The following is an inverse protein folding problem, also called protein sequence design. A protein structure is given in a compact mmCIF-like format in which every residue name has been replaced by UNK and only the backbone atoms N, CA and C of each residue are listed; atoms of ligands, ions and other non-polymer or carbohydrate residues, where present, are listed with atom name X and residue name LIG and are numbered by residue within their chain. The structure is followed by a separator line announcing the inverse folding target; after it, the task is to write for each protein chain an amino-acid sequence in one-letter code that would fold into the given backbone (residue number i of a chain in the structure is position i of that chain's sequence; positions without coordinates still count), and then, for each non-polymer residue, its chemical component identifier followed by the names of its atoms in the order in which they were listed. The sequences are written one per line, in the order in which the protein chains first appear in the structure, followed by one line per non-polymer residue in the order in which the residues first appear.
data_IF_733525522818
#
_entry.id   IF_733525522818
#
_cell.length_a   1.000
_cell.length_b   1.000
_cell.length_c   1.000
_cell.angle_alpha   90.00
_cell.angle_beta   90.00
_cell.angle_gamma   90.00
#
_symmetry.space_group_name_H-M   'P 1'
#
loop_
_entity.id
_entity.type
_entity.pdbx_description
1 polymer ?
#
# COMPACT_ATOMS: atom_id res chain seq x y z
N UNK A 1 -19.33 -0.52 17.36
CA UNK A 1 -19.66 -1.88 16.87
C UNK A 1 -18.19 -2.75 16.42
N UNK A 2 -18.11 -4.02 16.30
CA UNK A 2 -16.62 -4.23 16.52
C UNK A 2 -16.93 -5.06 14.77
N UNK A 3 -16.50 -4.58 13.69
CA UNK A 3 -15.64 -5.42 12.53
C UNK A 3 -15.72 -6.53 12.25
N UNK A 4 -15.89 -7.66 12.18
CA UNK A 4 -15.56 -8.89 12.27
C UNK A 4 -14.28 -8.87 11.55
N UNK A 5 -12.99 -9.89 12.74
CA UNK A 5 -11.59 -9.94 11.84
C UNK A 5 -11.89 -11.13 10.84
N UNK A 6 -11.16 -10.48 9.96
CA UNK A 6 -10.47 -11.64 8.78
C UNK A 6 -10.33 -12.61 9.56
N UNK A 7 -9.99 -14.18 9.23
CA UNK A 7 -9.50 -15.41 9.18
C UNK A 7 -8.17 -15.71 9.33
N UNK A 8 -7.23 -14.79 8.14
CA UNK A 8 -6.35 -15.09 7.71
C UNK A 8 -5.05 -14.46 7.99
N UNK A 9 -5.31 -13.96 9.32
CA UNK A 9 -4.24 -13.14 9.91
C UNK A 9 -3.29 -14.03 10.60
N UNK A 10 -2.50 -15.00 10.22
CA UNK A 10 -1.24 -16.28 10.69
C UNK A 10 -0.08 -15.15 11.29
N UNK A 11 0.37 -15.07 12.45
CA UNK A 11 1.32 -14.19 12.98
C UNK A 11 1.48 -13.02 12.92
N UNK A 12 0.94 -11.96 12.99
CA UNK A 12 1.26 -10.45 13.33
C UNK A 12 0.02 -10.21 13.55
N UNK A 13 -0.21 -9.45 15.00
CA UNK A 13 -1.03 -8.52 15.15
C UNK A 13 -2.34 -8.60 14.64
N UNK A 14 -3.89 -8.33 15.40
CA UNK A 14 -5.17 -7.82 14.39
C UNK A 14 -4.97 -6.91 13.58
N UNK A 15 -5.51 -6.98 12.42
CA UNK A 15 -5.41 -5.46 11.78
C UNK A 15 -5.78 -4.32 12.11
N UNK A 16 -4.70 -3.05 12.48
CA UNK A 16 -4.87 -2.09 13.16
C UNK A 16 -5.80 -0.98 12.42
N UNK A 17 -6.17 -1.31 11.18
CA UNK A 17 -6.92 0.20 10.24
C UNK A 17 -8.49 0.09 10.63
N UNK A 18 -9.08 1.00 10.19
CA UNK A 18 -10.57 1.04 11.01
C UNK A 18 -11.14 0.54 9.33
N UNK A 19 -10.45 0.24 8.20
CA UNK A 19 -11.66 -0.27 6.98
C UNK A 19 -11.45 -1.63 6.55
N UNK A 20 -12.60 -2.04 5.79
CA UNK A 20 -12.43 -3.80 5.96
C UNK A 20 -11.34 -3.77 4.71
N UNK A 21 -10.36 -4.51 5.11
CA UNK A 21 -9.47 -5.00 3.70
C UNK A 21 -10.17 -5.54 2.54
N UNK A 22 -10.94 -6.54 3.34
CA UNK A 22 -11.82 -7.89 1.84
C UNK A 22 -12.82 -6.93 1.38
N UNK A 23 -13.24 -5.74 1.28
CA UNK A 23 -13.83 -4.63 0.88
C UNK A 23 -13.50 -4.41 -0.15
N UNK A 24 -12.30 -3.69 0.54
CA UNK A 24 -11.60 -2.78 -0.29
C UNK A 24 -11.04 -3.50 -1.55
N UNK A 25 -10.45 -4.97 -1.30
CA UNK A 25 -9.51 -5.82 -2.27
C UNK A 25 -11.04 -6.06 -3.21
N UNK A 26 -12.07 -6.43 -2.99
CA UNK A 26 -13.13 -6.72 -3.76
C UNK A 26 -13.82 -5.59 -4.40
N UNK A 27 -13.79 -4.47 -4.30
CA UNK A 27 -13.66 -2.98 -4.90
C UNK A 27 -12.71 -2.94 -6.17
N UNK A 28 -11.22 -3.37 -5.39
CA UNK A 28 -10.31 -2.86 -6.64
C UNK A 28 -10.13 -3.93 -7.60
N UNK A 29 -10.74 -5.21 -7.15
CA UNK A 29 -10.64 -6.60 -8.20
C UNK A 29 -11.65 -6.16 -9.29
N UNK A 30 -13.03 -5.89 -8.46
CA UNK A 30 -14.07 -5.34 -9.63
C UNK A 30 -13.82 -4.14 -10.43
N UNK A 31 -13.36 -3.46 -9.94
CA UNK A 31 -12.95 -1.97 -11.08
C UNK A 31 -11.56 -2.40 -11.77
N UNK A 32 -10.44 -3.17 -11.32
CA UNK A 32 -9.25 -3.92 -12.64
C UNK A 32 -10.28 -4.75 -13.40
N UNK A 33 -11.04 -5.38 -13.05
CA UNK A 33 -11.66 -6.68 -13.91
C UNK A 33 -10.73 -7.22 -14.65
N UNK A 34 -9.45 -7.98 -14.24
CA UNK A 34 -8.36 -8.53 -14.68
C UNK A 34 -9.54 -10.38 -14.98
N UNK A 35 -10.80 -10.41 -14.26
CA UNK A 35 -11.24 -11.91 -14.69
C UNK A 35 -11.34 -13.10 -13.88
N UNK A 36 -9.65 -13.07 -13.21
CA UNK A 36 -9.35 -14.19 -12.63
C UNK A 36 -10.23 -14.40 -11.00
N UNK A 37 -9.64 -15.60 -10.43
CA UNK A 37 -10.36 -15.34 -8.92
C UNK A 37 -9.52 -14.61 -8.48
N UNK A 38 -10.31 -13.68 -7.10
CA UNK A 38 -10.21 -12.62 -6.14
C UNK A 38 -9.07 -13.28 -5.31
N UNK A 39 -7.49 -12.73 -5.85
CA UNK A 39 -7.18 -13.07 -4.65
C UNK A 39 -6.95 -12.65 -3.38
N UNK A 40 -6.40 -13.76 -2.74
CA UNK A 40 -6.04 -13.38 -0.89
C UNK A 40 -5.45 -12.65 -0.67
N UNK A 41 -5.97 -11.50 0.07
CA UNK A 41 -4.86 -10.58 0.66
C UNK A 41 -4.32 -10.96 2.47
N UNK A 42 -2.81 -10.45 2.05
CA UNK A 42 -2.11 -10.93 3.59
C UNK A 42 -1.42 -10.08 4.11
N UNK A 43 -0.82 -9.65 5.43
CA UNK A 43 0.18 -9.20 5.47
C UNK A 43 1.11 -10.27 6.23
N UNK A 44 2.38 -10.01 5.49
CA UNK A 44 3.79 -11.19 5.49
C UNK A 44 5.29 -10.57 5.45
N UNK A 45 5.62 -10.40 6.82
CA UNK A 45 6.91 -9.70 6.88
C UNK A 45 7.79 -10.66 5.70
N UNK A 46 8.27 -9.44 4.60
CA UNK A 46 8.97 -9.45 3.34
C UNK A 46 9.79 -7.97 3.46
N UNK A 47 10.26 -8.13 2.15
CA UNK A 47 11.42 -7.02 2.12
C UNK A 47 10.79 -6.03 1.38
N UNK A 48 9.40 -6.50 0.06
CA UNK A 48 8.82 -5.14 -0.51
C UNK A 48 7.78 -4.88 -0.38
N UNK A 49 7.27 -3.72 -0.51
CA UNK A 49 6.25 -2.97 0.39
C UNK A 49 5.15 -3.87 -0.03
N UNK A 50 4.82 -4.11 -1.32
CA UNK A 50 3.87 -4.91 -1.61
C UNK A 50 4.12 -5.64 -2.84
N UNK A 51 3.47 -7.09 -3.07
CA UNK A 51 3.78 -7.18 -4.69
C UNK A 51 2.79 -8.70 -4.56
N UNK A 52 2.24 -9.41 -5.46
CA UNK A 52 1.71 -10.24 -5.63
C UNK A 52 2.06 -11.43 -6.44
N UNK A 53 1.59 -12.94 -5.58
CA UNK A 53 2.41 -13.76 -6.15
C UNK A 53 1.24 -14.79 -7.09
N UNK A 54 1.66 -15.15 -8.45
CA UNK A 54 0.57 -15.80 -8.78
C UNK A 54 0.48 -17.23 -9.17
N UNK A 55 1.55 -18.00 -8.50
CA UNK A 55 1.98 -19.40 -8.52
C UNK A 55 1.44 -20.46 -7.36
N UNK A 56 0.36 -19.41 -6.94
CA UNK A 56 -0.98 -20.29 -6.04
C UNK A 56 -2.16 -19.98 -6.34
N UNK A 57 -3.55 -21.00 -6.41
CA UNK A 57 -4.89 -20.35 -6.90
C UNK A 57 -5.76 -20.35 -5.81
N UNK A 58 -6.46 -19.29 -4.73
CA UNK A 58 -6.29 -18.30 -5.81
C UNK A 58 -4.84 -17.25 -5.45
N UNK A 59 -4.47 -16.56 -6.53
CA UNK A 59 -3.41 -15.82 -6.39
C UNK A 59 -3.12 -15.03 -5.20
N UNK A 60 -2.30 -14.02 -5.07
CA UNK A 60 -1.82 -13.90 -3.17
C UNK A 60 -1.65 -12.56 -3.66
N UNK A 61 -2.08 -11.42 -2.86
CA UNK A 61 -1.60 -10.01 -2.70
C UNK A 61 -1.03 -9.92 -1.12
N UNK A 62 0.34 -9.63 -1.53
CA UNK A 62 0.91 -9.81 -0.11
C UNK A 62 1.57 -8.02 0.18
N UNK A 63 1.00 -7.60 1.61
CA UNK A 63 1.69 -6.53 2.20
C UNK A 63 2.67 -6.82 2.83
N UNK A 64 3.40 -5.37 3.09
CA UNK A 64 4.22 -5.37 4.00
C UNK A 64 4.07 -4.98 5.42
N UNK A 65 3.94 -5.58 6.82
CA UNK A 65 3.36 -5.18 7.74
C UNK A 65 3.36 -3.44 8.41
N UNK A 66 4.49 -2.76 7.45
CA UNK A 66 4.30 -1.71 7.84
C UNK A 66 3.15 -0.95 7.23
N UNK A 67 2.20 -1.18 6.94
CA UNK A 67 0.74 -1.15 6.50
C UNK A 67 -0.08 -1.32 7.62
N UNK A 68 -0.01 -1.98 8.43
CA UNK A 68 -0.49 -2.46 9.57
C UNK A 68 -0.95 -1.39 10.83
N UNK A 69 -0.91 -0.67 10.46
CA UNK A 69 -1.07 0.43 10.98
C UNK A 69 -2.65 1.58 11.71
N UNK A 70 -3.21 2.01 13.01
CA UNK A 70 -4.51 2.40 12.40
C UNK A 70 -4.91 3.66 11.88
N UNK A 71 -3.84 4.77 11.50
CA UNK A 71 -3.72 5.82 10.91
C UNK A 71 -3.10 5.69 9.58
N UNK A 72 -3.10 4.30 8.79
CA UNK A 72 -3.28 4.28 7.16
C UNK A 72 -4.78 4.77 6.61
N UNK A 73 -4.57 5.72 5.59
CA UNK A 73 -5.62 6.60 4.94
C UNK A 73 -5.95 5.18 4.00
N UNK A 74 -7.43 5.02 4.10
CA UNK A 74 -8.14 3.77 3.55
C UNK A 74 -7.76 4.39 1.87
N UNK A 75 -7.71 5.09 0.97
CA UNK A 75 -7.10 5.59 -0.06
C UNK A 75 -5.72 5.59 -0.68
N UNK A 76 -4.74 5.31 0.48
CA UNK A 76 -3.56 4.38 0.37
C UNK A 76 -3.48 3.22 0.07
N UNK A 77 -4.24 2.70 1.20
CA UNK A 77 -4.42 1.00 0.61
C UNK A 77 -5.06 0.75 -0.82
N UNK A 78 -6.59 1.50 -1.60
CA UNK A 78 -7.18 1.17 -2.48
C UNK A 78 -5.64 1.40 -3.66
N UNK A 79 -4.77 2.28 -3.35
CA UNK A 79 -4.10 2.36 -4.69
C UNK A 79 -3.10 1.72 -4.68
N UNK A 80 -2.72 0.85 -3.30
CA UNK A 80 -1.80 0.01 -3.15
C UNK A 80 -2.18 -1.45 -3.87
N UNK A 81 -3.68 -1.76 -3.33
CA UNK A 81 -4.42 -2.53 -3.89
C UNK A 81 -4.66 -2.60 -5.51
N UNK A 82 -5.17 -1.64 -6.02
CA UNK A 82 -5.36 -1.53 -7.67
C UNK A 82 -4.20 -1.79 -8.28
N UNK A 83 -3.01 -1.49 -7.65
CA UNK A 83 -1.59 -1.57 -8.54
C UNK A 83 -1.24 -2.89 -8.91
N UNK A 84 -1.51 -3.92 -7.31
CA UNK A 84 -1.30 -4.99 -7.21
C UNK A 84 -2.21 -6.17 -8.21
N UNK A 85 -3.57 -5.18 -8.23
CA UNK A 85 -4.71 -6.10 -9.28
C UNK A 85 -4.04 -5.98 -10.54
N UNK A 86 -3.57 -4.52 -11.45
CA UNK A 86 -2.73 -4.27 -12.59
C UNK A 86 -2.31 -5.68 -12.88
N UNK A 87 -1.13 -6.22 -12.20
CA UNK A 87 -0.49 -6.81 -12.38
C UNK A 87 -0.72 -8.39 -12.62
N UNK A 88 -2.00 -8.65 -12.18
CA UNK A 88 -3.27 -9.90 -13.01
C UNK A 88 -3.30 -9.20 -14.16
N UNK A 89 -3.83 -8.32 -14.91
CA UNK A 89 -3.97 -7.76 -15.71
C UNK A 89 -3.36 -7.74 -16.97
N UNK A 90 -1.89 -7.22 -16.69
CA UNK A 90 -0.99 -6.89 -17.45
C UNK A 90 -0.01 -7.41 -17.08
N UNK A 91 0.67 -8.05 -17.86
CA UNK A 91 1.82 -8.72 -17.45
C UNK A 91 3.27 -7.91 -17.54
N UNK A 92 4.21 -8.61 -16.90
CA UNK A 92 5.43 -8.51 -17.15
C UNK A 92 5.98 -8.68 -18.90
N UNK A 93 6.44 -7.69 -19.26
CA UNK A 93 7.42 -7.87 -20.86
C UNK A 93 8.62 -7.29 -21.18
N UNK A 94 9.04 -7.66 -21.99
CA UNK A 94 10.41 -6.83 -23.12
C UNK A 94 9.67 -5.87 -23.38
N UNK A 95 10.50 -4.84 -23.48
CA UNK A 95 10.08 -3.33 -24.22
C UNK A 95 11.21 -3.00 -25.05
N UNK A 96 11.33 -1.99 -25.60
CA UNK A 96 11.93 -2.04 -27.50
C UNK A 96 13.39 -2.35 -27.11
N UNK A 97 13.97 -1.99 -25.84
CA UNK A 97 15.03 -1.75 -25.54
C UNK A 97 15.98 -2.85 -25.03
N UNK A 98 15.21 -4.22 -25.12
CA UNK A 98 15.20 -5.92 -24.32
C UNK A 98 14.88 -6.00 -23.10
N UNK A 99 15.21 -5.00 -22.44
CA UNK A 99 14.67 -4.51 -21.10
C UNK A 99 13.27 -5.59 -20.50
N UNK A 100 13.44 -6.84 -19.91
CA UNK A 100 12.04 -7.10 -19.36
C UNK A 100 11.40 -5.81 -18.36
N UNK A 101 10.55 -5.35 -18.05
CA UNK A 101 9.65 -4.68 -17.57
C UNK A 101 8.79 -5.35 -16.31
N UNK A 102 8.61 -5.30 -14.97
CA UNK A 102 7.25 -5.54 -14.48
C UNK A 102 6.23 -4.44 -14.58
N UNK A 103 6.57 -2.72 -15.14
CA UNK A 103 5.51 -1.95 -15.30
C UNK A 103 5.57 -1.50 -16.68
N UNK A 104 5.77 -2.33 -17.89
CA UNK A 104 5.11 -1.66 -19.28
C UNK A 104 4.46 -0.62 -19.38
N UNK A 105 4.87 0.14 -20.57
CA UNK A 105 3.95 1.92 -20.10
C UNK A 105 2.00 1.48 -20.17
N UNK A 106 1.41 0.79 -20.51
CA UNK A 106 0.11 0.22 -21.13
C UNK A 106 0.11 -0.44 -19.10
N UNK A 107 0.72 -0.53 -18.19
CA UNK A 107 0.42 -0.83 -17.00
C UNK A 107 0.06 0.79 -16.10
N UNK A 108 1.40 1.71 -16.55
CA UNK A 108 0.81 3.26 -16.16
C UNK A 108 -0.28 3.52 -16.62
N UNK A 109 -0.41 3.26 -17.30
CA UNK A 109 -2.01 4.17 -18.59
C UNK A 109 -3.33 3.62 -17.58
N UNK A 110 -3.35 2.46 -17.69
CA UNK A 110 -4.75 1.46 -16.24
C UNK A 110 -4.53 2.01 -15.50
N UNK A 111 -3.13 2.29 -14.70
CA UNK A 111 -3.01 2.99 -13.31
C UNK A 111 -3.65 4.36 -13.11
N UNK A 112 -2.89 5.11 -14.12
CA UNK A 112 -3.27 6.81 -14.12
C UNK A 112 -4.68 6.77 -14.27
N UNK A 113 -5.92 5.54 -14.82
CA UNK A 113 -7.21 5.86 -15.09
C UNK A 113 -7.65 5.46 -13.85
N UNK A 114 -7.06 4.10 -12.84
CA UNK A 114 -8.41 3.61 -12.42
C UNK A 114 -7.76 3.80 -10.64
N UNK A 115 -6.43 4.78 -10.49
CA UNK A 115 -6.18 5.24 -9.25
C UNK A 115 -5.70 6.38 -9.53
N UNK A 116 -6.87 7.26 -9.36
CA UNK A 116 -6.42 8.64 -9.94
C UNK A 116 -5.47 9.38 -8.50
N UNK A 117 -6.38 8.94 -7.18
CA UNK A 117 -4.80 9.57 -6.25
C UNK A 117 -3.83 8.60 -6.18
N UNK A 118 -3.20 7.84 -6.88
CA UNK A 118 -2.21 7.00 -6.90
C UNK A 118 -0.99 8.45 -6.57
N UNK A 119 -0.88 9.51 -7.37
CA UNK A 119 0.02 10.52 -6.99
C UNK A 119 -0.10 10.92 -5.39
N UNK A 120 -0.97 11.38 -4.86
CA UNK A 120 -0.83 11.21 -3.27
C UNK A 120 -0.88 10.78 -2.51
N UNK A 121 -1.46 9.14 -2.94
CA UNK A 121 -0.89 7.96 -2.10
C UNK A 121 0.62 7.51 -1.84
N UNK A 122 1.32 7.67 -3.13
CA UNK A 122 2.30 7.69 -3.21
C UNK A 122 3.63 8.99 -2.25
N UNK A 123 3.01 9.89 -2.16
CA UNK A 123 3.50 11.57 -1.91
C UNK A 123 3.27 10.93 0.36
N UNK A 124 2.40 10.66 0.54
CA UNK A 124 1.35 9.96 1.47
C UNK A 124 2.70 9.28 2.44
N UNK A 125 2.31 8.05 1.99
CA UNK A 125 3.70 6.87 2.02
C UNK A 125 5.44 7.26 2.13
N UNK A 126 5.74 8.55 1.44
CA UNK A 126 6.67 9.20 1.06
C UNK A 126 6.91 9.79 2.42
N UNK A 127 6.19 10.64 2.70
CA UNK A 127 5.81 11.26 4.17
C UNK A 127 6.04 10.95 5.61
N UNK A 128 5.37 9.77 5.66
CA UNK A 128 5.18 8.68 6.39
C UNK A 128 6.45 8.35 6.47
N UNK A 129 6.93 7.67 5.77
CA UNK A 129 7.80 6.44 5.53
C UNK A 129 9.02 6.39 4.77
N UNK A 130 9.12 7.83 4.24
CA UNK A 130 10.54 7.78 3.48
C UNK A 130 11.92 7.52 3.85
N UNK A 131 12.23 6.91 5.22
CA UNK A 131 14.02 7.01 5.37
C UNK A 131 13.26 5.75 5.88
N UNK A 132 12.26 4.90 5.74
CA UNK A 132 11.70 3.44 5.87
C UNK A 132 11.92 2.82 4.45
N UNK A 133 11.68 3.63 2.99
CA UNK A 133 11.77 3.39 2.36
C UNK A 133 12.82 3.25 1.21
N UNK A 134 12.79 2.75 0.24
CA UNK A 134 14.12 2.21 -0.48
C UNK A 134 13.59 1.65 -2.01
N UNK A 135 13.62 2.55 -2.70
CA UNK A 135 13.30 2.49 -4.75
C UNK A 135 14.28 1.84 -4.98
N UNK A 136 14.03 0.51 -5.84
CA UNK A 136 14.96 -0.50 -6.47
C UNK A 136 14.65 -0.10 -7.70
N UNK A 137 15.00 1.11 -8.85
CA UNK A 137 14.64 1.76 -9.91
C UNK A 137 14.92 0.47 -10.94
N UNK A 138 16.17 -0.38 -11.51
CA UNK A 138 16.32 -1.17 -12.32
C UNK A 138 15.08 -2.59 -11.67
N UNK A 139 14.84 -2.53 -10.28
CA UNK A 139 14.07 -3.91 -10.32
C UNK A 139 12.26 -3.33 -9.96
N UNK A 140 12.27 -1.65 -10.69
CA UNK A 140 10.69 -1.43 -9.95
C UNK A 140 10.11 -2.08 -8.70
N UNK A 141 10.85 -1.98 -7.83
CA UNK A 141 10.14 -2.54 -6.85
C UNK A 141 10.39 -1.77 -5.30
N UNK A 142 9.79 -1.31 -4.48
CA UNK A 142 10.01 -0.94 -2.98
C UNK A 142 10.39 -1.30 -2.34
N UNK A 143 11.38 -1.61 -1.18
CA UNK A 143 11.60 -2.30 -0.59
C UNK A 143 11.72 -1.58 1.25
N UNK A 144 10.90 -2.05 1.99
CA UNK A 144 10.81 -1.53 3.31
C UNK A 144 12.63 -2.03 4.01
N UNK A 145 13.14 -1.35 4.44
CA UNK A 145 14.44 -1.49 5.84
C UNK A 145 14.20 -2.01 6.38
N UNK A 146 15.18 -2.68 7.05
CA UNK A 146 14.61 -3.41 8.41
C UNK A 146 14.74 -3.19 9.43
N UNK A 147 15.36 -1.74 9.55
CA UNK A 147 15.13 -0.85 10.83
C UNK A 147 13.63 -0.65 10.77
N UNK A 148 12.69 -0.40 10.44
CA UNK A 148 11.20 -0.88 10.46
C UNK A 148 10.65 -1.10 11.87
N UNK A 149 11.39 -2.14 11.91
CA UNK A 149 10.62 -3.14 13.14
C UNK A 149 10.74 -2.26 13.82
N UNK A 150 12.39 -1.79 14.72
CA UNK A 150 12.60 -0.88 15.95
C UNK A 150 12.11 0.52 15.68
N UNK A 151 11.46 1.16 14.77
CA UNK A 151 10.77 2.34 14.67
C UNK A 151 9.08 1.50 14.70
N UNK A 152 8.85 0.94 14.34
CA UNK A 152 7.05 0.27 14.67
C UNK A 152 7.32 -0.07 16.23
N UNK A 153 7.98 -0.36 16.91
CA UNK A 153 8.12 -0.85 18.35
C UNK A 153 8.26 0.80 18.93
N UNK A 154 8.70 1.34 18.85
CA UNK A 154 9.07 2.53 19.46
C UNK A 154 7.85 3.73 18.86
N UNK A 155 7.35 3.62 17.39
CA UNK A 155 6.34 4.20 17.23
C UNK A 155 4.62 3.68 17.87
N UNK A 156 4.31 2.62 17.83
CA UNK A 156 3.62 1.78 18.39
C UNK A 156 3.55 1.97 19.67
N UNK A 157 3.94 1.98 20.60
CA UNK A 157 4.39 2.29 22.32
C UNK A 157 3.91 3.87 22.28
N UNK A 158 4.50 4.39 21.37
CA UNK A 158 3.92 6.18 21.59
C UNK A 158 2.68 6.66 21.47
N UNK A 159 2.25 5.76 20.12
CA UNK A 159 1.14 5.98 19.53
C UNK A 159 0.23 5.28 20.42
N UNK A 160 0.05 3.73 20.46
CA UNK A 160 -0.84 2.97 21.25
C UNK A 160 -1.00 3.81 22.88
N UNK A 161 0.03 4.44 23.56
CA UNK A 161 -0.15 5.12 24.58
C UNK A 161 -0.77 6.14 24.41
N UNK A 162 -0.59 7.32 22.72
CA UNK A 162 -1.41 8.15 22.97
C UNK A 162 -2.97 8.04 22.41
N UNK A 163 -2.99 6.98 21.48
CA UNK A 163 -4.40 6.38 21.15
C UNK A 163 -4.98 5.67 21.99
N UNK A 164 -4.88 5.21 23.00
CA UNK A 164 -5.74 4.57 24.47
C UNK A 164 -5.67 5.38 25.44
N UNK A 165 -4.66 6.00 25.79
CA UNK A 165 -4.93 6.64 27.31
C UNK A 165 -5.41 8.00 27.26
N UNK A 166 -5.75 8.66 25.76
CA UNK A 166 -6.39 10.11 25.76
C UNK A 166 -7.89 10.25 25.33
N UNK A 167 -8.22 9.32 25.28
CA UNK A 167 -9.44 9.24 24.20
C UNK A 167 -9.46 10.73 23.16
N UNK A 168 -8.55 11.29 23.11
CA UNK A 168 -7.81 12.52 22.12
C UNK A 168 -8.02 12.10 20.96
N UNK A 169 -8.57 12.33 20.12
CA UNK A 169 -9.00 12.63 18.16
C UNK A 169 -7.31 13.67 18.82
N UNK A 170 -6.58 14.11 18.52
CA UNK A 170 -6.27 14.07 17.01
C UNK A 170 -5.27 13.51 16.58
N UNK A 171 -5.30 12.37 15.08
CA UNK A 171 -4.03 12.82 14.48
C UNK A 171 -2.76 13.36 14.69
N UNK A 172 -1.50 13.09 15.35
CA UNK A 172 -0.91 13.92 15.94
C UNK A 172 -0.06 14.93 14.44
N UNK A 173 -0.27 16.35 15.45
CA UNK A 173 0.54 17.21 14.27
C UNK A 173 0.95 16.72 13.11
N UNK A 174 1.91 15.79 14.21
CA UNK A 174 3.08 14.97 12.90
C UNK A 174 3.13 14.16 11.98
N UNK A 175 1.94 13.83 11.98
CA UNK A 175 1.28 12.69 10.76
C UNK A 175 1.20 13.33 10.00
N UNK A 176 1.82 13.16 8.70
CA UNK A 176 1.48 13.83 7.37
C UNK A 176 -0.45 13.14 7.15
N UNK A 177 -1.34 14.15 6.74
CA UNK A 177 -2.38 13.44 6.52
C UNK A 177 -2.99 13.16 5.34
N UNK A 178 -4.08 12.86 4.89
CA UNK A 178 -4.47 12.26 3.51
C UNK A 178 -4.63 13.89 2.79
N UNK A 179 -5.22 14.78 3.71
CA UNK A 179 -6.00 16.19 3.22
C UNK A 179 -4.48 16.75 2.70
N UNK A 180 -3.44 16.32 3.61
CA UNK A 180 -2.11 17.37 3.35
C UNK A 180 -1.56 17.10 2.42
N UNK A 181 -1.60 15.48 2.23
CA UNK A 181 -1.11 14.80 0.98
C UNK A 181 -2.25 15.03 -0.70
N UNK A 182 -3.81 15.49 -0.44
CA UNK A 182 -3.94 16.32 -1.24
C UNK A 182 -3.85 17.70 -1.84
N UNK A 183 -3.74 18.37 -0.51
CA UNK A 183 -3.33 19.63 -0.89
C UNK A 183 -1.71 19.94 -1.18
N UNK A 184 -0.52 19.28 -0.99
CA UNK A 184 0.56 19.47 -1.53
C UNK A 184 0.44 18.94 -3.00
N UNK A 185 -0.25 18.23 -3.57
CA UNK A 185 -0.38 17.42 -4.98
C UNK A 185 -1.24 18.75 -5.53
N UNK A 186 -2.22 19.47 -4.92
CA UNK A 186 -2.57 20.67 -5.68
C UNK A 186 -1.98 21.66 -6.24
N UNK A 187 -0.72 22.14 -4.92
CA UNK A 187 0.43 22.90 -5.28
C UNK A 187 1.54 22.73 -6.16
N UNK A 188 1.88 21.52 -5.87
CA UNK A 188 3.11 20.86 -6.76
C UNK A 188 2.87 19.25 -7.45
N UNK A 189 2.78 19.78 -9.02
CA UNK A 189 1.94 18.94 -9.77
C UNK A 189 2.85 18.40 -10.35
N UNK A 190 4.45 18.43 -10.52
CA UNK A 190 5.55 17.78 -10.68
C UNK A 190 6.43 17.07 -9.60
N UNK A 191 5.63 16.39 -8.61
CA UNK A 191 5.95 15.94 -7.86
C UNK A 191 5.90 14.39 -8.75
N UNK A 192 7.11 13.94 -8.91
CA UNK A 192 7.04 12.33 -10.07
C UNK A 192 6.45 11.61 -9.17
N UNK A 193 5.47 10.74 -9.26
CA UNK A 193 5.12 9.57 -8.63
C UNK A 193 6.38 9.05 -7.89
N UNK A 194 7.39 8.72 -8.61
CA UNK A 194 7.93 7.71 -9.10
C UNK A 194 9.40 8.46 -7.78
N UNK A 195 9.40 9.57 -7.89
CA UNK A 195 10.69 10.64 -7.18
C UNK A 195 10.06 11.73 -6.19
#
# INVERSE_FOLDING_TARGET
MRFPVPQHVKNFELPCFEFNLDTLNEEACSLVGHGQQLPEVVIVDKQTLASITTDIEPSRIELHPIFNVPWLPEEVMRHVLIHEHIHLLIQPREVEDGVTKDHPPEFWDVERKLSPFARPAWYWMRQEWGDLLVRKEKEEKTIVKRIWKKRRRESLVFRTKMYLEAEVFPIPESTFSWQNALQAFEYEPDIDPLF
#
